data_IF_676963096076
#
_entry.id   IF_676963096076
#
_cell.length_a   1.000
_cell.length_b   1.000
_cell.length_c   1.000
_cell.angle_alpha   90.00
_cell.angle_beta   90.00
_cell.angle_gamma   90.00
#
_symmetry.space_group_name_H-M   'P 1'
#
loop_
_entity.id
_entity.type
_entity.pdbx_description
1 polymer ?
#
# COMPACT_ATOMS: atom_id res chain seq x y z
N UNK A 1 -13.16 9.70 7.20
CA UNK A 1 -14.51 9.87 6.74
C UNK A 1 -15.06 8.42 5.69
N UNK A 2 -14.56 7.66 5.01
CA UNK A 2 -15.11 6.72 4.36
C UNK A 2 -15.79 5.78 5.25
N UNK A 3 -14.89 5.81 6.69
CA UNK A 3 -15.82 4.59 8.06
C UNK A 3 -17.31 5.21 8.24
N UNK A 4 -17.09 6.81 8.56
CA UNK A 4 -18.30 7.59 8.98
C UNK A 4 -19.65 7.39 8.01
N UNK A 5 -18.69 7.62 6.91
CA UNK A 5 -20.51 7.34 5.56
C UNK A 5 -20.11 5.97 5.05
N UNK A 6 -19.72 4.94 5.41
CA UNK A 6 -19.83 3.35 5.27
C UNK A 6 -19.46 3.18 3.90
N UNK A 7 -18.27 4.04 3.13
CA UNK A 7 -17.78 3.79 2.31
C UNK A 7 -16.43 3.05 2.20
N UNK A 8 -16.22 2.12 1.14
CA UNK A 8 -15.09 1.32 1.51
C UNK A 8 -13.67 1.74 0.72
N UNK A 9 -12.65 1.93 1.41
CA UNK A 9 -11.37 2.65 1.27
C UNK A 9 -10.58 1.98 0.85
N UNK A 10 -9.93 1.56 -0.44
CA UNK A 10 -8.68 1.20 -0.67
C UNK A 10 -7.27 1.90 -1.05
N UNK A 11 -6.36 1.56 -0.17
CA UNK A 11 -5.22 2.31 -0.19
C UNK A 11 -4.19 1.55 -1.30
N UNK A 12 -4.12 2.16 -2.76
CA UNK A 12 -3.54 2.13 -3.87
C UNK A 12 -2.02 2.46 -2.93
N UNK A 13 -0.77 1.59 -2.57
CA UNK A 13 0.15 2.14 -2.86
C UNK A 13 1.32 1.32 -3.92
N UNK A 14 0.66 0.60 -4.76
CA UNK A 14 1.38 0.19 -6.01
C UNK A 14 3.10 0.43 -6.15
N UNK A 15 2.99 1.60 -5.68
CA UNK A 15 4.60 1.78 -6.10
C UNK A 15 5.40 2.45 -4.62
N UNK A 16 4.86 2.75 -4.04
CA UNK A 16 5.53 3.14 -2.68
C UNK A 16 5.24 2.82 -1.51
N UNK A 17 4.47 1.64 -1.20
CA UNK A 17 4.03 0.90 -0.58
C UNK A 17 5.10 -0.34 0.36
N UNK A 18 5.96 -0.25 -1.42
CA UNK A 18 7.27 -1.14 -0.46
C UNK A 18 8.21 -0.96 0.06
N UNK A 19 8.30 0.45 0.07
CA UNK A 19 9.08 1.31 0.86
C UNK A 19 8.82 1.39 2.51
N UNK A 20 8.07 0.94 2.86
CA UNK A 20 7.71 0.15 4.06
C UNK A 20 8.91 -0.74 4.50
N UNK A 21 9.54 -2.15 3.78
CA UNK A 21 10.37 -3.16 3.81
C UNK A 21 11.50 -1.94 4.82
N UNK A 22 11.92 -0.79 4.41
CA UNK A 22 13.06 -0.57 4.81
C UNK A 22 12.53 0.59 6.29
N UNK A 23 12.83 0.04 7.83
CA UNK A 23 12.38 0.53 8.74
C UNK A 23 12.39 1.84 8.69
N UNK A 24 13.19 3.06 8.88
CA UNK A 24 12.94 3.91 8.28
C UNK A 24 11.85 4.60 7.71
N UNK A 25 11.21 4.02 6.33
CA UNK A 25 9.98 4.40 5.64
C UNK A 25 8.78 3.77 6.18
N UNK A 26 8.62 2.75 7.28
CA UNK A 26 7.44 1.85 7.63
C UNK A 26 6.44 2.98 7.50
N UNK A 27 6.62 4.25 7.83
CA UNK A 27 5.65 5.49 7.93
C UNK A 27 4.84 6.26 7.11
N UNK A 28 5.42 5.24 5.71
CA UNK A 28 4.59 5.22 4.48
C UNK A 28 3.10 4.78 4.79
N UNK A 29 3.22 3.71 5.99
CA UNK A 29 1.53 2.94 5.66
C UNK A 29 1.04 3.19 6.96
N UNK A 30 1.46 4.22 7.50
CA UNK A 30 0.50 4.77 8.90
C UNK A 30 -1.27 5.07 8.06
N UNK A 31 -1.78 4.63 9.23
CA UNK A 31 -3.26 4.49 9.01
C UNK A 31 -3.95 3.21 7.97
N UNK A 32 -2.85 1.96 7.51
CA UNK A 32 -3.60 0.99 6.53
C UNK A 32 -4.89 0.31 7.48
N UNK A 33 -4.58 0.42 9.15
CA UNK A 33 -5.86 -0.16 9.71
C UNK A 33 -7.28 -0.15 9.29
N UNK A 34 -7.09 1.45 9.01
CA UNK A 34 -8.27 2.11 8.47
C UNK A 34 -8.81 2.01 6.97
N UNK A 35 -7.74 1.06 6.20
CA UNK A 35 -8.25 0.83 4.83
C UNK A 35 -8.81 -0.73 4.88
N UNK A 36 -9.62 -0.89 3.96
CA UNK A 36 -10.12 -2.37 3.61
C UNK A 36 -9.56 -3.46 2.49
N UNK A 37 -8.53 -2.70 1.84
CA UNK A 37 -7.80 -2.82 1.11
C UNK A 37 -6.82 -2.59 0.67
N UNK A 38 -5.79 -2.85 0.59
CA UNK A 38 -4.32 -2.20 0.21
C UNK A 38 -3.86 -3.49 -1.16
N UNK A 39 -3.11 -2.31 -2.00
CA UNK A 39 -1.89 -3.28 -2.86
C UNK A 39 -0.79 -2.41 -2.95
N UNK A 40 0.73 -3.04 -3.48
CA UNK A 40 1.60 -2.79 -3.52
C UNK A 40 2.47 -3.77 -4.71
N UNK A 41 3.25 -2.88 -5.66
CA UNK A 41 3.80 -4.04 -6.96
C UNK A 41 4.98 -3.66 -6.56
N UNK A 42 5.86 -5.35 -6.56
CA UNK A 42 7.27 -5.52 -6.37
C UNK A 42 7.66 -5.01 -7.66
N UNK A 43 7.31 -5.24 -8.61
CA UNK A 43 7.60 -4.56 -10.02
C UNK A 43 7.88 -3.47 -10.09
N UNK A 44 7.21 -2.82 -9.45
CA UNK A 44 7.56 -1.09 -9.81
C UNK A 44 9.25 -0.71 -8.85
N UNK A 45 9.30 -0.91 -7.58
CA UNK A 45 10.20 -0.48 -6.43
C UNK A 45 11.16 -1.42 -6.14
N UNK A 46 10.63 -2.96 -6.29
CA UNK A 46 11.52 -4.04 -5.87
C UNK A 46 12.48 -4.43 -6.61
N UNK A 47 12.37 -4.18 -8.07
CA UNK A 47 13.20 -5.25 -9.21
C UNK A 47 12.78 -6.51 -9.53
N UNK A 48 11.24 -6.67 -8.81
CA UNK A 48 10.49 -8.00 -9.66
C UNK A 48 10.46 -7.63 -11.08
N UNK A 49 10.92 -8.61 -11.89
CA UNK A 49 10.25 -8.09 -13.39
C UNK A 49 8.92 -8.27 -13.54
N UNK A 50 8.40 -7.36 -14.41
CA UNK A 50 6.94 -7.87 -15.08
C UNK A 50 6.39 -9.21 -15.42
N UNK A 51 4.80 -9.12 -14.64
CA UNK A 51 4.40 -8.50 -13.79
C UNK A 51 3.96 -9.25 -12.55
N UNK A 52 3.81 -8.56 -11.21
CA UNK A 52 3.66 -9.08 -9.76
C UNK A 52 2.82 -7.66 -9.12
N UNK A 53 1.71 -8.34 -8.68
CA UNK A 53 1.07 -7.35 -7.67
C UNK A 53 0.27 -8.27 -6.18
N UNK A 54 0.04 -7.55 -5.64
CA UNK A 54 -0.10 -8.16 -4.13
C UNK A 54 -1.11 -7.02 -3.35
#
# INVERSE_FOLDING_TARGET
IAQREGLWLHADAAMSGIAALAPEHRWVNDGLELADSYCTNPHKWMGVNFDCDL
#
